data_IF_204986719330
#
_entry.id   IF_204986719330
#
_cell.length_a   1.000
_cell.length_b   1.000
_cell.length_c   1.000
_cell.angle_alpha   90.00
_cell.angle_beta   90.00
_cell.angle_gamma   90.00
#
_symmetry.space_group_name_H-M   'P 1'
#
loop_
_entity.id
_entity.type
_entity.pdbx_description
1 polymer ?
#
# COMPACT_ATOMS: atom_id res chain seq x y z
N UNK A 1 45.43 -57.00 6.43
CA UNK A 1 45.81 -56.09 5.40
C UNK A 1 45.07 -55.81 4.50
N UNK A 2 44.76 -54.40 4.62
CA UNK A 2 44.04 -53.35 3.76
C UNK A 2 43.75 -52.04 3.39
N UNK A 3 45.04 -51.12 3.10
CA UNK A 3 44.80 -49.81 3.30
C UNK A 3 44.07 -49.09 2.06
N UNK A 4 43.05 -47.91 2.72
CA UNK A 4 43.50 -46.84 2.09
C UNK A 4 43.28 -45.31 2.71
N UNK A 5 44.25 -44.98 2.80
CA UNK A 5 44.43 -43.26 2.86
C UNK A 5 43.88 -42.64 1.74
N UNK A 6 43.31 -41.55 1.64
CA UNK A 6 43.02 -40.50 1.20
C UNK A 6 42.42 -39.39 1.57
N UNK A 7 43.21 -38.35 1.97
CA UNK A 7 42.50 -37.04 2.67
C UNK A 7 42.45 -35.74 1.20
N UNK A 8 41.74 -34.76 1.57
CA UNK A 8 41.66 -33.60 1.12
C UNK A 8 40.36 -33.58 -0.29
N UNK A 9 40.11 -32.41 -0.61
CA UNK A 9 39.88 -30.82 0.32
C UNK A 9 38.27 -30.20 0.76
N UNK A 10 38.32 -29.98 1.23
CA UNK A 10 37.05 -29.20 1.57
C UNK A 10 37.25 -27.73 0.33
N UNK A 11 35.86 -27.75 -0.21
CA UNK A 11 35.75 -26.56 -0.85
C UNK A 11 34.06 -25.79 -0.01
N UNK A 12 35.38 -24.97 0.32
CA UNK A 12 34.71 -23.82 1.26
C UNK A 12 33.52 -22.99 -0.11
N UNK A 13 32.74 -23.66 -0.10
CA UNK A 13 31.92 -22.09 -1.01
C UNK A 13 31.39 -20.62 -0.38
N UNK A 14 32.42 -19.94 -0.06
CA UNK A 14 31.77 -18.57 0.16
C UNK A 14 30.67 -18.00 -0.80
N UNK A 15 29.35 -18.64 -0.49
CA UNK A 15 28.16 -17.85 -0.71
C UNK A 15 28.62 -16.54 -0.19
N UNK A 16 28.62 -15.28 0.05
CA UNK A 16 28.97 -13.96 0.36
C UNK A 16 27.33 -13.71 -0.59
N UNK A 17 26.19 -14.29 -0.07
CA UNK A 17 24.91 -13.49 -0.22
C UNK A 17 24.78 -12.36 0.45
N UNK A 18 24.48 -11.68 -0.11
CA UNK A 18 24.38 -9.89 0.78
C UNK A 18 22.56 -10.01 1.49
N UNK A 19 22.52 -9.87 2.32
CA UNK A 19 20.90 -9.74 2.88
C UNK A 19 20.66 -9.00 1.91
N UNK A 20 19.76 -9.39 0.59
CA UNK A 20 18.52 -8.44 0.03
C UNK A 20 17.76 -7.99 1.24
N UNK A 21 17.88 -6.71 2.02
CA UNK A 21 17.36 -6.20 2.74
C UNK A 21 16.21 -5.48 1.61
N UNK A 22 15.20 -5.82 0.93
CA UNK A 22 14.17 -5.75 0.45
C UNK A 22 13.91 -4.84 1.34
N UNK A 23 13.38 -3.40 1.39
CA UNK A 23 12.79 -2.68 2.77
C UNK A 23 11.56 -3.11 3.24
N UNK A 24 11.87 -4.05 3.66
CA UNK A 24 10.19 -4.15 4.23
C UNK A 24 10.64 -3.63 5.77
N UNK A 25 10.54 -2.82 6.02
CA UNK A 25 9.27 -2.36 7.03
C UNK A 25 8.54 -2.14 6.92
N UNK A 26 7.89 -3.48 6.23
CA UNK A 26 6.66 -3.70 7.52
C UNK A 26 6.85 -3.59 9.17
N UNK A 27 6.08 -2.67 9.33
CA UNK A 27 6.24 -2.12 10.55
C UNK A 27 4.95 -3.68 11.24
N UNK A 28 5.38 -4.73 11.48
CA UNK A 28 4.67 -5.32 12.52
C UNK A 28 3.34 -5.53 13.02
N UNK A 29 2.77 -6.46 12.76
CA UNK A 29 1.03 -6.86 13.19
C UNK A 29 0.18 -6.37 12.05
N UNK A 30 -0.50 -6.57 11.01
CA UNK A 30 -1.49 -7.37 10.62
C UNK A 30 -1.69 -5.72 9.94
N UNK A 31 -1.52 -4.75 9.61
CA UNK A 31 -1.16 -4.15 8.31
C UNK A 31 -1.24 -4.18 7.19
N UNK A 32 -2.25 -3.52 6.42
CA UNK A 32 -2.91 -3.69 5.04
C UNK A 32 -2.13 -3.00 4.38
N UNK A 33 -0.56 -3.29 3.56
CA UNK A 33 0.21 -2.49 2.71
C UNK A 33 -0.49 -2.06 1.67
N UNK A 34 -0.43 -0.65 1.67
CA UNK A 34 -0.71 0.06 0.45
C UNK A 34 -0.35 -0.13 -0.93
N UNK A 35 1.45 -0.49 -1.12
CA UNK A 35 2.27 -0.68 -1.48
C UNK A 35 2.34 -1.57 -2.33
N UNK A 36 1.82 -2.52 -2.07
CA UNK A 36 1.84 -4.27 -2.73
C UNK A 36 0.35 -4.60 -2.27
N UNK A 37 -0.76 -3.86 -2.21
CA UNK A 37 -2.10 -4.19 -2.52
C UNK A 37 -2.72 -4.83 -3.35
N UNK A 38 -1.94 -4.17 -5.30
CA UNK A 38 -2.03 -4.60 -6.10
C UNK A 38 -1.69 -6.28 -6.25
N UNK A 39 -0.52 -6.48 -5.55
CA UNK A 39 0.14 -7.94 -5.59
C UNK A 39 -0.11 -8.94 -4.50
N UNK A 40 -1.63 -8.50 -3.33
CA UNK A 40 -1.68 -9.26 -2.61
C UNK A 40 -3.44 -10.17 -3.33
N UNK A 41 -3.79 -11.56 -2.87
CA UNK A 41 -4.83 -12.23 -2.91
C UNK A 41 -6.36 -11.23 -3.50
N UNK A 42 -6.09 -10.09 -2.39
CA UNK A 42 -7.43 -9.58 -2.98
C UNK A 42 -7.24 -8.67 -4.27
N UNK A 43 -6.16 -8.65 -5.02
CA UNK A 43 -5.83 -7.80 -6.13
C UNK A 43 -6.71 -8.84 -7.40
N UNK A 44 -7.92 -7.89 -8.75
CA UNK A 44 -8.14 -8.49 -9.00
C UNK A 44 -7.37 -8.30 -10.75
N UNK A 45 -7.57 -9.07 -11.72
CA UNK A 45 -6.70 -8.85 -13.29
C UNK A 45 -7.24 -7.50 -13.49
N UNK A 46 -6.72 -5.86 -14.17
CA UNK A 46 -7.48 -5.08 -14.69
C UNK A 46 -8.12 -5.01 -15.79
N UNK A 47 -9.81 -4.59 -15.69
CA UNK A 47 -10.23 -4.78 -16.97
C UNK A 47 -10.16 -4.36 -17.86
N UNK A 48 -10.46 -4.84 -19.12
CA UNK A 48 -10.42 -4.08 -20.14
C UNK A 48 -10.67 -2.54 -20.29
N UNK A 49 -11.59 -2.47 -19.74
CA UNK A 49 -11.82 -1.09 -19.48
C UNK A 49 -12.38 -0.76 -18.16
N UNK A 50 -12.49 0.30 -17.64
CA UNK A 50 -12.13 0.50 -16.50
C UNK A 50 -13.67 1.68 -16.74
N UNK A 51 -14.80 1.14 -15.73
CA UNK A 51 -16.10 2.30 -15.59
C UNK A 51 -15.92 3.78 -15.22
N UNK A 52 -15.02 3.48 -13.83
CA UNK A 52 -14.41 4.88 -13.42
C UNK A 52 -13.36 4.90 -13.65
N UNK A 53 -12.81 5.98 -14.04
CA UNK A 53 -11.39 6.65 -14.37
C UNK A 53 -10.61 6.92 -13.57
N UNK A 54 -11.33 7.55 -12.17
CA UNK A 54 -10.24 8.61 -11.38
C UNK A 54 -9.89 9.50 -11.53
N UNK A 55 -9.26 10.28 -10.64
CA UNK A 55 -8.16 11.67 -11.27
C UNK A 55 -6.92 10.99 -10.52
N UNK A 56 -5.69 10.83 -11.07
CA UNK A 56 -4.67 10.18 -10.80
C UNK A 56 -3.52 11.52 -9.51
N UNK A 57 -3.21 10.59 -8.65
CA UNK A 57 -2.37 11.05 -7.44
C UNK A 57 -1.36 10.98 -7.84
N UNK A 58 -0.17 12.13 -7.87
CA UNK A 58 1.23 12.04 -7.67
C UNK A 58 1.55 11.56 -6.57
N UNK A 59 2.64 10.23 -6.69
CA UNK A 59 3.14 9.40 -5.80
C UNK A 59 4.60 9.10 -5.95
N UNK A 60 5.86 9.96 -5.99
CA UNK A 60 6.82 10.43 -6.32
C UNK A 60 7.32 9.16 -5.77
N UNK A 61 7.12 8.67 -4.18
CA UNK A 61 7.51 8.22 -3.51
C UNK A 61 7.31 6.14 -4.12
N UNK A 62 6.37 5.88 -4.75
CA UNK A 62 6.17 4.81 -5.79
C UNK A 62 5.76 4.91 -7.08
N UNK A 63 7.04 4.59 -7.82
CA UNK A 63 7.12 4.70 -9.37
C UNK A 63 6.70 3.42 -9.91
N UNK A 64 6.21 2.32 -9.32
CA UNK A 64 5.91 1.08 -10.00
C UNK A 64 4.69 0.88 -9.97
N UNK A 65 3.50 1.97 -9.61
CA UNK A 65 2.28 1.87 -9.00
C UNK A 65 1.66 3.13 -9.67
N UNK A 66 0.53 3.18 -10.09
CA UNK A 66 -0.50 4.47 -10.07
C UNK A 66 -1.76 4.04 -9.38
N UNK A 67 -1.64 5.27 -8.66
CA UNK A 67 -2.82 5.66 -7.43
C UNK A 67 -3.96 6.30 -8.07
N UNK A 68 -5.10 6.21 -7.85
CA UNK A 68 -6.02 7.29 -8.37
C UNK A 68 -7.34 7.71 -7.29
N UNK A 69 -7.72 9.21 -7.05
CA UNK A 69 -8.56 9.05 -6.45
C UNK A 69 -9.89 9.06 -6.98
N UNK A 70 -10.62 7.95 -6.32
CA UNK A 70 -12.08 7.72 -7.54
C UNK A 70 -13.41 8.27 -6.83
N UNK A 71 -13.25 8.79 -5.81
CA UNK A 71 -14.69 9.46 -4.88
C UNK A 71 -13.91 9.74 -3.44
N UNK A 72 -14.52 10.76 -3.05
CA UNK A 72 -13.69 11.72 -1.52
C UNK A 72 -15.38 11.83 -0.72
N UNK A 73 -15.66 11.95 0.37
CA UNK A 73 -16.74 12.80 1.37
C UNK A 73 -16.01 13.04 1.96
N UNK A 74 -16.59 14.61 3.19
CA UNK A 74 -16.44 14.48 4.19
C UNK A 74 -17.26 13.39 5.54
N UNK A 75 -16.58 13.05 6.26
CA UNK A 75 -17.66 12.13 7.59
C UNK A 75 -18.26 13.13 8.50
N UNK A 76 -19.12 11.87 9.31
CA UNK A 76 -19.49 12.89 10.49
C UNK A 76 -18.70 12.84 11.31
N UNK A 77 -17.75 13.79 11.54
CA UNK A 77 -16.77 13.57 12.77
C UNK A 77 -15.01 14.37 12.31
N UNK A 78 -15.44 15.13 10.83
CA UNK A 78 -14.55 15.74 9.73
C UNK A 78 -13.25 15.10 9.75
N UNK A 79 -13.40 13.79 9.02
CA UNK A 79 -12.41 13.05 8.57
C UNK A 79 -13.08 13.20 7.50
N UNK A 80 -12.62 12.49 6.25
CA UNK A 80 -12.52 12.03 4.96
C UNK A 80 -12.25 11.24 4.89
N UNK A 81 -13.17 10.59 3.72
CA UNK A 81 -13.50 8.92 3.58
C UNK A 81 -13.16 9.33 1.84
N UNK A 82 -12.42 7.86 1.86
CA UNK A 82 -11.72 8.00 0.16
C UNK A 82 -11.98 7.10 -0.25
N UNK A 83 -11.94 6.27 -1.60
CA UNK A 83 -11.75 5.02 -2.38
C UNK A 83 -10.52 5.68 -3.33
N UNK A 84 -9.62 4.46 -3.02
CA UNK A 84 -8.46 4.53 -4.02
C UNK A 84 -8.38 3.67 -4.87
N UNK A 85 -7.71 3.50 -5.95
CA UNK A 85 -7.38 2.71 -6.83
C UNK A 85 -6.01 2.72 -6.98
N UNK A 86 -5.09 1.21 -6.65
CA UNK A 86 -4.06 1.32 -7.15
C UNK A 86 -3.99 -0.15 -8.25
N UNK A 87 -3.23 0.62 -9.66
CA UNK A 87 -2.97 -0.16 -10.79
C UNK A 87 -1.27 -0.45 -10.69
N UNK A 88 -1.00 -1.49 -10.45
CA UNK A 88 -0.07 -2.34 -10.46
C UNK A 88 0.24 -3.64 -11.29
N UNK A 89 1.45 -3.93 -12.41
CA UNK A 89 1.46 -5.11 -13.23
C UNK A 89 0.34 -5.37 -13.74
N UNK A 90 -0.57 -4.65 -14.43
CA UNK A 90 -2.04 -5.48 -15.16
C UNK A 90 -2.64 -5.64 -14.21
N UNK A 91 -2.62 -5.47 -13.06
CA UNK A 91 -3.78 -5.86 -11.87
C UNK A 91 -4.12 -4.37 -10.80
N UNK A 92 -5.32 -4.69 -10.01
CA UNK A 92 -5.92 -3.62 -9.66
C UNK A 92 -6.47 -3.95 -8.29
N UNK A 93 -6.35 -3.09 -7.16
CA UNK A 93 -6.99 -3.35 -5.79
C UNK A 93 -7.48 -1.84 -5.84
N UNK A 94 -8.70 -1.79 -4.83
CA UNK A 94 -9.26 -0.83 -4.50
C UNK A 94 -9.31 -0.53 -3.02
N UNK A 95 -9.08 0.76 -2.47
CA UNK A 95 -8.74 1.11 -0.62
C UNK A 95 -9.95 2.11 -0.39
N UNK A 96 -10.49 1.49 0.73
CA UNK A 96 -11.51 2.53 0.84
C UNK A 96 -10.73 3.01 2.27
N UNK A 97 -10.33 4.28 2.50
CA UNK A 97 -9.74 4.78 3.41
C UNK A 97 -10.28 6.08 3.74
N UNK A 98 -9.45 6.25 5.43
CA UNK A 98 -9.98 7.38 6.33
C UNK A 98 -9.20 8.22 6.45
N UNK A 99 -9.55 9.34 6.45
CA UNK A 99 -7.74 10.60 6.53
C UNK A 99 -8.27 11.68 7.52
N UNK A 100 -7.39 11.79 8.89
CA UNK A 100 -7.81 12.86 9.49
C UNK A 100 -6.69 14.18 8.91
N UNK A 101 -7.42 15.16 8.54
CA UNK A 101 -6.54 16.35 8.15
C UNK A 101 -5.36 16.85 9.16
N UNK A 102 -6.39 17.53 9.74
CA UNK A 102 -5.62 18.47 10.97
C UNK A 102 -4.95 17.61 11.57
N UNK A 103 -4.94 16.20 11.84
CA UNK A 103 -4.25 15.02 12.69
C UNK A 103 -2.97 14.60 11.93
N UNK A 104 -3.02 14.53 10.62
CA UNK A 104 -2.04 14.06 9.74
C UNK A 104 -2.18 12.32 9.99
N UNK A 105 -3.52 12.05 10.20
CA UNK A 105 -4.00 10.40 10.44
C UNK A 105 -4.42 10.01 9.18
N UNK A 106 -3.99 8.77 9.32
CA UNK A 106 -4.46 7.60 7.77
C UNK A 106 -4.67 6.52 8.43
N UNK A 107 -5.82 5.91 7.61
CA UNK A 107 -6.11 4.40 7.70
C UNK A 107 -6.84 3.87 6.50
N UNK A 108 -7.11 2.75 6.64
CA UNK A 108 -7.38 1.70 5.39
C UNK A 108 -8.95 1.02 6.00
N UNK A 109 -9.59 1.21 5.91
CA UNK A 109 -10.88 0.81 6.24
C UNK A 109 -11.43 -0.51 5.37
N UNK A 110 -10.54 -1.12 4.55
CA UNK A 110 -11.30 -2.47 3.34
C UNK A 110 -10.65 -2.66 2.41
N UNK A 111 -10.17 -2.99 1.52
CA UNK A 111 -9.54 -3.18 0.35
C UNK A 111 -10.55 -4.46 -0.69
N UNK A 112 -10.51 -4.17 -1.60
CA UNK A 112 -11.45 -5.08 -3.00
C UNK A 112 -10.79 -5.30 -4.11
N UNK A 113 -11.17 -6.12 -4.52
CA UNK A 113 -11.01 -6.59 -6.16
C UNK A 113 -11.47 -5.78 -7.00
N UNK A 114 -13.04 -5.06 -6.32
CA UNK A 114 -13.07 -4.09 -7.01
C UNK A 114 -13.92 -3.26 -6.28
N UNK A 115 -14.52 -2.04 -7.16
CA UNK A 115 -14.85 -0.64 -6.59
C UNK A 115 -16.66 -1.22 -5.50
N UNK A 116 -17.25 -2.07 -5.99
CA UNK A 116 -18.82 -1.98 -6.01
C UNK A 116 -18.32 -2.88 -4.23
N UNK A 117 -17.35 -3.49 -4.37
CA UNK A 117 -16.93 -4.22 -3.14
C UNK A 117 -16.29 -3.61 -2.02
N UNK A 118 -15.30 -2.69 -2.18
CA UNK A 118 -14.50 -1.44 -1.68
C UNK A 118 -15.88 -0.89 -0.69
N UNK A 119 -16.63 -0.29 -1.30
CA UNK A 119 -17.84 0.66 -0.61
C UNK A 119 -18.61 -0.39 0.52
N UNK A 120 -18.56 -1.71 0.79
CA UNK A 120 -19.31 -2.31 1.51
C UNK A 120 -18.35 -3.43 2.45
N UNK A 121 -17.28 -3.67 2.13
CA UNK A 121 -15.92 -4.47 2.66
C UNK A 121 -15.43 -3.35 3.73
N UNK A 122 -15.27 -3.80 4.99
CA UNK A 122 -14.46 -3.41 6.07
C UNK A 122 -13.70 -4.28 6.05
N UNK A 123 -11.97 -4.30 6.19
CA UNK A 123 -11.05 -4.59 6.32
C UNK A 123 -10.57 -4.10 7.73
N UNK A 124 -11.12 -4.06 9.18
CA UNK A 124 -10.84 -3.40 9.97
C UNK A 124 -9.12 -3.53 10.56
N UNK A 125 -8.58 -2.51 9.39
CA UNK A 125 -6.77 -2.83 10.10
C UNK A 125 -6.66 -1.49 10.94
N UNK A 126 -7.66 -1.94 12.47
CA UNK A 126 -7.01 -0.84 13.32
C UNK A 126 -7.91 0.77 13.29
N UNK A 127 -6.78 1.17 14.33
CA UNK A 127 -7.38 2.91 13.98
C UNK A 127 -6.70 4.30 12.95
N UNK A 128 -7.18 5.08 13.07
CA UNK A 128 -6.40 6.02 12.79
C UNK A 128 -4.84 6.25 13.13
N UNK A 129 -3.96 6.48 12.33
CA UNK A 129 -2.12 6.46 12.58
C UNK A 129 -1.94 7.27 11.74
N UNK A 130 -0.68 8.08 12.70
CA UNK A 130 -0.07 8.98 12.21
C UNK A 130 0.68 8.72 11.10
N UNK A 131 0.86 9.21 9.56
CA UNK A 131 1.67 8.78 8.67
C UNK A 131 2.94 9.94 8.17
N UNK A 132 3.50 10.21 9.44
CA UNK A 132 4.72 10.79 9.89
C UNK A 132 6.13 9.87 9.23
N UNK A 133 6.68 10.14 8.30
CA UNK A 133 8.04 9.07 8.17
C UNK A 133 7.44 8.14 7.17
N UNK A 134 6.00 8.34 6.20
CA UNK A 134 5.27 6.97 5.50
C UNK A 134 5.02 8.16 4.40
N UNK A 135 6.07 8.07 3.05
CA UNK A 135 5.62 9.33 2.19
C UNK A 135 4.83 8.99 1.22
N UNK A 136 4.44 6.98 1.22
CA UNK A 136 3.43 7.03 0.26
C UNK A 136 1.84 7.49 1.07
N UNK A 137 1.68 7.26 1.99
CA UNK A 137 0.45 7.97 3.00
C UNK A 137 -0.05 9.16 3.00
N UNK A 138 1.46 9.73 2.91
CA UNK A 138 1.88 11.23 2.96
C UNK A 138 1.12 11.94 1.96
N UNK A 139 1.70 11.07 0.56
CA UNK A 139 1.20 11.74 -0.62
C UNK A 139 -0.27 11.53 -0.58
N UNK A 140 -0.47 10.27 -0.73
CA UNK A 140 -2.07 10.00 -0.62
C UNK A 140 -3.21 11.05 0.32
N UNK A 141 -2.71 11.01 1.47
CA UNK A 141 -3.45 11.78 2.43
C UNK A 141 -3.13 13.55 1.82
N UNK A 142 -2.32 13.74 1.46
CA UNK A 142 -1.96 15.14 1.20
C UNK A 142 -3.14 15.14 -0.20
N UNK A 143 -3.30 14.45 -0.99
CA UNK A 143 -3.95 14.50 -2.34
C UNK A 143 -5.57 14.54 -1.83
N UNK A 144 -6.06 13.83 -0.85
CA UNK A 144 -7.38 13.55 -0.50
C UNK A 144 -7.77 14.25 0.29
N UNK A 145 -7.16 15.15 1.14
CA UNK A 145 -7.13 16.48 2.03
C UNK A 145 -7.23 17.57 1.16
N UNK A 146 -6.44 18.01 0.00
CA UNK A 146 -6.84 18.79 -1.02
C UNK A 146 -7.93 18.87 -1.65
N UNK A 147 -8.08 17.67 -1.92
CA UNK A 147 -9.80 17.35 -2.79
C UNK A 147 -11.00 17.54 -2.18
N UNK A 148 -10.87 17.65 -0.83
CA UNK A 148 -11.49 17.73 0.19
C UNK A 148 -12.06 19.18 0.42
N UNK A 149 -11.09 20.07 0.02
CA UNK A 149 -10.99 21.72 0.35
C UNK A 149 -10.46 21.75 1.82
N UNK A 150 -9.93 20.48 2.22
CA UNK A 150 -9.35 20.81 3.97
C UNK A 150 -7.48 19.89 3.65
N UNK A 151 -7.03 21.26 3.28
CA UNK A 151 -5.17 20.99 3.11
C UNK A 151 -4.60 20.11 4.13
N UNK A 152 -3.96 19.07 4.14
CA UNK A 152 -3.21 18.65 5.07
C UNK A 152 -2.51 19.16 6.14
N UNK A 153 -2.51 19.36 7.34
CA UNK A 153 -1.83 20.02 8.03
C UNK A 153 0.00 19.89 8.14
N UNK A 154 0.50 21.21 8.47
CA UNK A 154 2.24 20.69 7.88
C UNK A 154 2.02 19.96 9.08
N UNK A 155 3.48 19.34 9.42
CA UNK A 155 4.06 18.27 10.13
C UNK A 155 5.25 19.17 10.26
#
# INVERSE_FOLDING_TARGET
MKNWKAALPLLALAACGTPQTDGANEMDGNGISLRNLAETEVAAPAPERLTVQGRLIPTPSDTQSRYYLLRDRKAVGGTVIAILRQEHAGRVAYARTEVDCGRRLFHVLGVAPNRALVETHNDYDGPLRPIEGLPLRQELASYVCQSSGTPLAAG
#
